data_IF_328615046716
#
_entry.id   IF_328615046716
#
_cell.length_a   1.000
_cell.length_b   1.000
_cell.length_c   1.000
_cell.angle_alpha   90.00
_cell.angle_beta   90.00
_cell.angle_gamma   90.00
#
_symmetry.space_group_name_H-M   'P 1'
#
loop_
_entity.id
_entity.type
_entity.pdbx_description
1 polymer ?
#
# COMPACT_ATOMS: atom_id res chain seq x y z
N UNK A 1 38.54 -49.21 -0.45
CA UNK A 1 37.40 -48.76 0.40
C UNK A 1 37.41 -47.46 0.01
N UNK A 2 36.77 -46.74 0.23
CA UNK A 2 36.61 -45.41 -0.20
C UNK A 2 36.07 -44.84 -1.63
N UNK A 3 35.04 -45.37 -2.00
CA UNK A 3 34.47 -44.58 -3.38
C UNK A 3 32.78 -44.25 -3.32
N UNK A 4 32.32 -43.85 -2.16
CA UNK A 4 31.22 -43.85 -1.97
C UNK A 4 30.57 -42.51 -0.64
N UNK A 5 31.44 -42.09 -0.03
CA UNK A 5 31.24 -41.31 1.23
C UNK A 5 31.82 -39.46 0.13
N UNK A 6 32.75 -39.48 -0.23
CA UNK A 6 32.92 -38.73 -0.81
C UNK A 6 31.76 -37.77 -1.42
N UNK A 7 31.28 -38.94 -2.41
CA UNK A 7 29.78 -38.73 -2.94
C UNK A 7 28.93 -37.88 -2.73
N UNK A 8 28.72 -38.63 -1.19
CA UNK A 8 27.52 -38.48 0.23
C UNK A 8 27.49 -36.90 0.26
N UNK A 9 28.81 -36.55 0.99
CA UNK A 9 29.05 -35.31 1.52
C UNK A 9 29.21 -34.19 0.01
N UNK A 10 29.80 -34.10 -1.10
CA UNK A 10 29.64 -33.45 -2.10
C UNK A 10 27.94 -33.26 -2.34
N UNK A 11 27.04 -34.31 -2.16
CA UNK A 11 26.01 -34.43 -2.70
C UNK A 11 25.09 -33.65 -1.39
N UNK A 12 25.37 -33.76 -0.25
CA UNK A 12 24.39 -33.37 1.04
C UNK A 12 24.74 -31.51 0.99
N UNK A 13 25.75 -31.08 0.66
CA UNK A 13 26.40 -30.20 0.47
C UNK A 13 25.66 -29.49 -0.33
N UNK A 14 25.67 -29.65 -1.85
CA UNK A 14 25.05 -28.97 -2.79
C UNK A 14 23.01 -29.34 -2.78
N UNK A 15 22.58 -30.25 -2.10
CA UNK A 15 21.93 -30.12 -1.85
C UNK A 15 20.94 -28.90 -0.10
N UNK A 16 21.99 -29.01 0.46
CA UNK A 16 21.70 -27.91 1.21
C UNK A 16 22.05 -26.36 0.49
N UNK A 17 23.18 -26.42 -0.20
CA UNK A 17 23.43 -24.64 -1.30
C UNK A 17 21.79 -24.64 -1.75
N UNK A 18 21.26 -25.71 -2.66
CA UNK A 18 19.93 -25.83 -2.95
C UNK A 18 18.75 -25.42 -1.98
N UNK A 19 18.42 -25.76 -1.05
CA UNK A 19 17.76 -25.81 0.10
C UNK A 19 17.98 -24.06 0.53
N UNK A 20 19.54 -23.72 0.84
CA UNK A 20 18.95 -22.44 1.25
C UNK A 20 18.78 -21.36 0.29
N UNK A 21 19.10 -21.57 -0.84
CA UNK A 21 18.56 -20.93 -2.20
C UNK A 21 16.86 -20.79 -2.35
N UNK A 22 16.10 -22.21 -2.28
CA UNK A 22 14.97 -22.19 -2.02
C UNK A 22 14.15 -21.08 -1.22
N UNK A 23 14.58 -21.31 0.59
CA UNK A 23 13.83 -20.60 1.36
C UNK A 23 14.88 -19.15 0.90
N UNK A 24 15.52 -18.49 0.33
CA UNK A 24 15.88 -17.08 0.41
C UNK A 24 14.72 -16.69 -0.83
N UNK A 25 14.85 -17.41 -2.29
CA UNK A 25 13.54 -17.11 -3.08
C UNK A 25 11.93 -17.23 -2.41
N UNK A 26 11.99 -17.90 -1.47
CA UNK A 26 10.60 -17.65 -0.97
C UNK A 26 10.74 -16.84 0.28
N UNK A 27 11.50 -16.30 0.93
CA UNK A 27 11.39 -14.89 1.60
C UNK A 27 11.30 -13.61 0.67
N UNK A 28 12.21 -13.74 -0.44
CA UNK A 28 12.06 -12.61 -1.54
C UNK A 28 10.44 -12.46 -2.37
N UNK A 29 10.11 -13.80 -2.39
CA UNK A 29 8.69 -13.63 -3.06
C UNK A 29 7.59 -13.19 -1.50
N UNK A 30 7.78 -13.50 -0.48
CA UNK A 30 6.65 -13.25 0.30
C UNK A 30 6.77 -11.68 0.44
N UNK A 31 8.16 -10.97 0.34
CA UNK A 31 8.51 -9.81 0.90
C UNK A 31 7.96 -8.81 0.01
N UNK A 32 7.69 -9.53 -1.90
CA UNK A 32 7.47 -8.91 -2.80
C UNK A 32 5.69 -9.26 -2.72
N UNK A 33 5.42 -9.98 -2.24
CA UNK A 33 3.83 -10.40 -2.22
C UNK A 33 2.96 -9.46 -1.16
N UNK A 34 3.87 -9.40 -0.30
CA UNK A 34 3.16 -8.42 0.95
C UNK A 34 3.22 -7.15 0.84
N UNK A 35 4.02 -6.48 -0.15
CA UNK A 35 3.98 -5.01 -0.36
C UNK A 35 3.91 -4.81 -1.73
N UNK A 36 2.87 -4.60 -2.61
CA UNK A 36 3.27 -4.00 -3.64
C UNK A 36 3.19 -2.31 -3.36
N UNK A 37 3.21 -1.50 -2.31
CA UNK A 37 3.84 -0.18 -2.05
C UNK A 37 2.28 0.97 -2.27
N UNK A 38 1.47 -0.27 -2.17
CA UNK A 38 0.07 0.39 -1.97
C UNK A 38 -0.99 0.30 -0.92
N UNK A 39 -0.25 -0.66 0.01
CA UNK A 39 -1.02 -0.43 1.25
C UNK A 39 -1.87 0.73 2.10
N UNK A 40 -1.14 1.91 1.62
CA UNK A 40 -1.81 2.79 2.61
C UNK A 40 -2.79 3.33 1.58
N UNK A 41 -2.72 3.54 0.32
CA UNK A 41 -3.64 3.91 -0.79
C UNK A 41 -4.91 2.76 -0.92
N UNK A 42 -4.47 1.26 -0.81
CA UNK A 42 -6.23 0.60 -0.31
C UNK A 42 -6.34 0.95 0.87
N UNK A 43 -5.71 0.77 1.54
CA UNK A 43 -6.41 0.83 3.54
C UNK A 43 -7.40 2.12 3.29
N UNK A 44 -7.00 3.07 3.06
CA UNK A 44 -7.58 4.78 2.89
C UNK A 44 -8.58 4.40 1.68
N UNK A 45 -8.33 3.94 1.23
CA UNK A 45 -9.52 3.80 -0.14
C UNK A 45 -10.57 2.85 0.55
N UNK A 46 -10.59 1.96 1.27
CA UNK A 46 -11.30 1.06 1.57
C UNK A 46 -12.36 2.08 3.07
N UNK A 47 -11.42 2.77 3.78
CA UNK A 47 -12.49 3.72 4.41
C UNK A 47 -12.62 4.38 4.46
N UNK A 48 -12.70 5.32 3.28
CA UNK A 48 -13.57 5.79 2.25
C UNK A 48 -14.78 5.58 1.48
N UNK A 49 -14.93 4.28 1.55
CA UNK A 49 -15.75 3.12 1.02
C UNK A 49 -16.71 3.52 1.95
N UNK A 50 -16.07 2.94 3.46
CA UNK A 50 -16.78 2.61 4.43
C UNK A 50 -17.67 4.05 5.03
N UNK A 51 -16.78 5.07 4.80
CA UNK A 51 -17.65 6.07 5.69
C UNK A 51 -18.65 6.66 4.54
N UNK A 52 -18.42 6.48 2.83
CA UNK A 52 -19.92 7.00 1.98
C UNK A 52 -21.12 5.65 2.08
N UNK A 53 -20.77 4.59 2.25
CA UNK A 53 -21.82 3.38 2.80
C UNK A 53 -22.12 3.26 4.13
N UNK A 54 -21.94 4.54 5.15
CA UNK A 54 -22.57 4.97 6.15
C UNK A 54 -23.39 5.87 6.35
N UNK A 55 -22.68 6.92 5.80
CA UNK A 55 -23.12 8.42 5.43
C UNK A 55 -23.75 8.81 4.51
N UNK A 56 -24.83 10.03 4.32
CA UNK A 56 -25.23 10.09 3.28
C UNK A 56 -24.40 10.50 2.13
N UNK A 57 -25.15 10.17 0.51
CA UNK A 57 -23.95 10.29 -0.49
C UNK A 57 -23.46 11.81 -0.81
N UNK A 58 -24.73 12.43 -0.49
CA UNK A 58 -24.45 13.91 -0.66
C UNK A 58 -24.77 14.83 0.92
N UNK A 59 -23.79 15.58 1.12
CA UNK A 59 -24.38 16.22 2.09
C UNK A 59 -24.10 17.95 2.33
N UNK A 60 -25.36 18.54 2.49
CA UNK A 60 -25.54 19.77 2.62
C UNK A 60 -24.54 20.49 3.64
N UNK A 61 -24.70 20.09 4.64
CA UNK A 61 -23.63 20.35 5.67
C UNK A 61 -22.32 19.97 6.33
N UNK A 62 -20.92 20.51 6.47
CA UNK A 62 -20.27 20.42 6.75
C UNK A 62 -19.93 19.74 8.12
N UNK A 63 -19.27 18.26 7.98
CA UNK A 63 -19.32 17.49 8.93
C UNK A 63 -17.66 17.18 9.54
N UNK A 64 -17.47 17.68 10.63
CA UNK A 64 -16.22 17.98 10.72
C UNK A 64 -15.40 16.61 10.81
N UNK A 65 -15.96 15.48 11.76
CA UNK A 65 -16.16 14.20 12.00
C UNK A 65 -15.64 13.64 10.60
N UNK A 66 -16.15 14.11 9.61
CA UNK A 66 -16.22 13.30 8.39
C UNK A 66 -14.78 13.74 7.22
N UNK A 67 -14.83 15.24 7.51
CA UNK A 67 -13.62 15.30 7.16
C UNK A 67 -12.43 15.29 7.91
N UNK A 68 -12.03 15.05 9.34
CA UNK A 68 -10.71 14.57 9.77
C UNK A 68 -10.27 12.68 9.17
N UNK A 69 -11.33 12.12 8.96
CA UNK A 69 -11.31 10.60 8.51
C UNK A 69 -10.76 10.79 7.28
N UNK A 70 -11.33 11.75 6.75
CA UNK A 70 -11.20 11.46 4.90
C UNK A 70 -10.14 12.28 4.08
N UNK A 71 -9.38 13.39 4.59
CA UNK A 71 -8.97 14.10 4.66
C UNK A 71 -7.60 14.20 5.46
N UNK A 72 -6.28 13.75 4.13
CA UNK A 72 -4.62 14.17 5.00
C UNK A 72 -4.57 15.38 5.23
N UNK A 73 -4.60 16.10 4.16
CA UNK A 73 -4.34 18.23 4.29
C UNK A 73 -4.88 18.54 2.67
N UNK A 74 -4.65 19.79 3.08
CA UNK A 74 -5.17 20.86 2.39
C UNK A 74 -4.05 21.41 1.19
N UNK A 75 -4.09 21.80 0.62
CA UNK A 75 -2.98 22.53 0.11
C UNK A 75 -3.47 23.48 -0.91
N UNK A 76 -2.69 24.73 -0.68
CA UNK A 76 -3.81 25.97 -1.01
C UNK A 76 -2.42 26.60 -2.43
N UNK A 77 -3.10 26.41 -3.82
CA UNK A 77 -2.21 26.72 -4.67
C UNK A 77 -2.46 28.26 -5.02
N UNK A 78 -1.25 28.50 -5.77
CA UNK A 78 -0.69 30.04 -6.07
C UNK A 78 -1.66 30.61 -6.71
N UNK A 79 -3.03 30.43 -7.42
CA UNK A 79 -4.01 30.75 -7.90
C UNK A 79 -5.20 31.27 -6.94
N UNK A 80 -4.70 30.45 -5.74
CA UNK A 80 -6.31 30.21 -5.01
C UNK A 80 -6.95 29.15 -5.07
N UNK A 81 -6.52 28.04 -5.98
CA UNK A 81 -7.51 26.62 -6.30
C UNK A 81 -6.98 25.98 -4.87
N UNK A 82 -7.68 25.44 -4.56
CA UNK A 82 -7.75 24.10 -2.61
C UNK A 82 -7.75 23.12 -3.31
N UNK A 83 -6.77 22.43 -2.96
CA UNK A 83 -6.31 20.71 -3.27
C UNK A 83 -6.85 19.97 -2.22
N UNK A 84 -7.73 18.91 -2.08
CA UNK A 84 -7.84 18.42 -1.01
C UNK A 84 -6.80 16.79 -0.67
N UNK A 85 -6.07 16.48 -0.32
CA UNK A 85 -5.26 15.28 -0.41
C UNK A 85 -5.86 14.50 0.78
N UNK A 86 -6.52 13.46 0.29
CA UNK A 86 -7.43 12.45 1.01
C UNK A 86 -6.41 11.19 1.79
N UNK A 87 -6.81 10.30 2.64
CA UNK A 87 -6.03 9.97 3.17
C UNK A 87 -5.62 8.43 2.06
N UNK A 88 -6.14 7.91 1.27
CA UNK A 88 -5.75 7.31 0.06
C UNK A 88 -4.63 8.05 -0.74
N UNK A 89 -4.52 9.27 -0.75
CA UNK A 89 -3.22 10.06 -2.05
C UNK A 89 -4.20 10.40 -3.06
N UNK A 90 -5.72 10.26 -3.33
CA UNK A 90 -6.37 11.17 -4.23
C UNK A 90 -6.37 12.64 -3.64
N UNK A 91 -6.58 13.52 -4.72
CA UNK A 91 -6.13 14.36 -4.75
C UNK A 91 -7.65 15.29 -5.52
N UNK A 92 -8.41 15.92 -4.76
CA UNK A 92 -9.56 16.87 -4.96
C UNK A 92 -9.13 18.15 -5.50
N UNK A 93 -9.40 19.22 -6.59
CA UNK A 93 -8.91 20.35 -6.55
C UNK A 93 -10.35 20.93 -6.83
N UNK A 94 -10.21 22.12 -6.21
CA UNK A 94 -11.82 22.83 -6.35
C UNK A 94 -10.92 24.00 -7.36
N UNK A 95 -11.54 24.29 -8.05
CA UNK A 95 -10.35 25.76 -8.65
C UNK A 95 -12.00 26.88 -8.64
N UNK A 96 -11.36 28.15 -8.12
CA UNK A 96 -12.05 29.23 -8.44
C UNK A 96 -12.93 29.49 -9.45
N UNK A 97 -14.08 29.48 -9.07
CA UNK A 97 -14.99 29.69 -10.33
C UNK A 97 -15.11 31.09 -11.05
N UNK A 98 -14.48 31.61 -12.06
CA UNK A 98 -14.57 32.71 -12.59
C UNK A 98 -16.00 33.46 -12.49
N UNK A 99 -16.31 34.28 -11.54
CA UNK A 99 -17.23 35.17 -11.20
C UNK A 99 -17.53 36.08 -12.25
#
# INVERSE_FOLDING_TARGET
MLKGYMDSAIFMEKQNAINIKIEEYKKKRNVLLESNGYEKEIEGTNRILQIIKYNPVIMDNYQEELFIHTVDKVLIGKNGDITFRLINNLELTEYRAKR
#
